data_IF_151062465308
#
_entry.id   IF_151062465308
#
_cell.length_a   1.000
_cell.length_b   1.000
_cell.length_c   1.000
_cell.angle_alpha   90.00
_cell.angle_beta   90.00
_cell.angle_gamma   90.00
#
_symmetry.space_group_name_H-M   'P 1'
#
loop_
_entity.id
_entity.type
_entity.pdbx_description
1 polymer ?
#
# COMPACT_ATOMS: atom_id res chain seq x y z
N UNK A 1 4.96 -15.47 -6.76
CA UNK A 1 5.19 -13.83 -6.39
C UNK A 1 5.63 -13.63 -5.06
N UNK A 2 6.89 -13.24 -4.86
CA UNK A 2 6.74 -13.32 -3.41
C UNK A 2 6.55 -11.23 -3.38
N UNK A 3 6.34 -10.68 -2.32
CA UNK A 3 6.29 -9.49 -2.35
C UNK A 3 7.08 -9.43 -1.72
N UNK A 4 8.21 -8.21 -2.60
CA UNK A 4 9.97 -7.78 -1.93
C UNK A 4 9.55 -6.12 -1.78
N UNK A 5 9.68 -5.24 -1.22
CA UNK A 5 9.31 -4.22 -1.17
C UNK A 5 11.03 -3.43 -1.82
N UNK A 6 11.18 -3.17 -3.00
CA UNK A 6 12.07 -2.37 -3.48
C UNK A 6 11.99 -1.20 -3.59
N UNK A 7 13.02 -0.06 -3.70
CA UNK A 7 12.80 0.93 -4.00
C UNK A 7 12.16 1.90 -5.48
N UNK A 8 11.44 2.07 -4.95
CA UNK A 8 10.41 2.64 -5.96
C UNK A 8 9.26 1.86 -5.59
N UNK A 9 9.34 1.33 -4.70
CA UNK A 9 7.58 0.73 -4.95
C UNK A 9 6.43 1.33 -4.24
N UNK A 10 6.91 2.73 -3.66
CA UNK A 10 5.72 3.05 -2.68
C UNK A 10 4.70 3.74 -3.52
N UNK A 11 3.70 3.72 -3.11
CA UNK A 11 2.40 3.90 -3.76
C UNK A 11 1.53 2.82 -4.41
N UNK A 12 2.48 1.80 -3.97
CA UNK A 12 2.13 0.78 -4.84
C UNK A 12 0.32 0.10 -4.31
N UNK A 13 -0.21 -0.86 -5.16
CA UNK A 13 -1.29 -0.99 -4.24
C UNK A 13 -0.91 -2.99 -4.10
N UNK A 14 -1.62 -3.03 -2.40
CA UNK A 14 -1.55 -4.61 -2.52
C UNK A 14 -2.52 -5.32 -2.68
N UNK A 15 -2.44 -5.90 -3.07
CA UNK A 15 -3.59 -6.98 -3.54
C UNK A 15 -4.01 -8.25 -2.49
N UNK A 16 -5.33 -8.50 -2.56
CA UNK A 16 -5.99 -10.29 -1.93
C UNK A 16 -5.50 -11.17 -3.14
N UNK A 17 -5.79 -12.57 -2.80
CA UNK A 17 -6.26 -13.26 -3.48
C UNK A 17 -7.20 -13.38 -4.55
N UNK A 18 -8.49 -12.23 -4.47
CA UNK A 18 -9.21 -12.00 -5.38
C UNK A 18 -8.93 -10.99 -6.21
N UNK A 19 -7.98 -10.44 -6.13
CA UNK A 19 -7.23 -9.35 -6.98
C UNK A 19 -7.47 -7.99 -6.37
N UNK A 20 -8.95 -7.86 -5.24
CA UNK A 20 -9.14 -6.69 -4.63
C UNK A 20 -7.58 -5.80 -3.99
N UNK A 21 -7.76 -4.52 -3.67
CA UNK A 21 -7.31 -3.95 -3.51
C UNK A 21 -6.68 -3.48 -1.86
N UNK A 22 -6.46 -4.00 -0.93
CA UNK A 22 -6.53 -3.66 0.42
C UNK A 22 -5.75 -2.79 1.07
N UNK A 23 -4.50 -2.59 0.48
CA UNK A 23 -3.91 -1.37 1.14
C UNK A 23 -2.66 -0.64 0.19
N UNK A 24 -2.26 0.41 0.30
CA UNK A 24 -1.05 1.08 -0.28
C UNK A 24 0.32 0.57 0.17
N UNK A 25 1.42 0.46 -0.41
CA UNK A 25 3.00 0.25 -0.24
C UNK A 25 3.21 1.69 0.72
N UNK A 26 3.41 1.82 1.76
CA UNK A 26 4.56 3.34 1.79
C UNK A 26 5.86 3.31 2.20
N UNK A 27 6.24 1.97 2.39
CA UNK A 27 7.48 1.55 2.68
C UNK A 27 7.87 0.18 3.12
N UNK A 28 9.24 -0.54 3.51
CA UNK A 28 9.29 -1.52 3.97
C UNK A 28 10.69 -0.94 5.23
N UNK A 29 10.91 -2.36 6.23
CA UNK A 29 11.90 -2.33 7.31
C UNK A 29 13.44 -2.28 6.66
N UNK A 30 14.05 -0.83 6.63
CA UNK A 30 15.50 -1.37 5.98
C UNK A 30 16.02 -2.83 6.01
N UNK A 31 16.46 -3.07 7.56
CA UNK A 31 17.31 -4.36 7.74
C UNK A 31 16.13 -5.75 7.78
N UNK A 32 14.94 -5.60 6.83
CA UNK A 32 14.17 -6.76 6.77
C UNK A 32 14.76 -7.15 5.13
N UNK A 33 15.69 -6.79 4.33
CA UNK A 33 16.32 -6.86 2.91
C UNK A 33 14.91 -6.76 1.93
N UNK A 34 13.55 -6.02 2.83
CA UNK A 34 12.53 -5.78 1.79
C UNK A 34 11.09 -6.83 1.60
N UNK A 35 12.09 -7.77 2.85
CA UNK A 35 10.73 -8.93 3.32
C UNK A 35 9.37 -8.56 4.12
N UNK A 36 10.00 -7.03 4.86
CA UNK A 36 8.63 -6.87 5.81
C UNK A 36 8.42 -5.33 4.81
N UNK A 37 7.29 -5.08 4.63
CA UNK A 37 6.74 -4.24 4.02
C UNK A 37 5.68 -3.48 4.89
N UNK A 38 5.58 -2.02 4.99
CA UNK A 38 4.66 -1.21 5.53
C UNK A 38 3.64 -0.99 4.52
N UNK A 39 2.13 -1.18 4.59
CA UNK A 39 1.03 -0.55 3.95
C UNK A 39 -0.14 0.14 4.71
N UNK A 40 -0.65 1.47 3.89
CA UNK A 40 -1.72 1.83 4.56
C UNK A 40 -3.15 1.09 4.13
N UNK A 41 -3.70 0.57 4.93
CA UNK A 41 -5.00 0.05 4.76
C UNK A 41 -5.51 0.96 3.94
N UNK A 42 -6.48 0.33 2.29
CA UNK A 42 -7.35 0.75 1.77
C UNK A 42 -8.75 1.57 1.98
N UNK A 43 -9.12 1.65 3.23
CA UNK A 43 -10.15 1.78 4.44
C UNK A 43 -9.99 3.47 4.39
N UNK A 44 -8.50 3.51 5.12
CA UNK A 44 -7.78 4.57 5.49
C UNK A 44 -7.23 5.78 4.45
N UNK A 45 -7.24 4.79 3.26
CA UNK A 45 -6.72 5.70 2.23
C UNK A 45 -8.13 6.44 1.83
N UNK A 46 -8.94 5.79 1.51
CA UNK A 46 -10.45 5.81 1.06
C UNK A 46 -11.20 6.92 2.02
N UNK A 47 -10.75 6.98 3.08
CA UNK A 47 -11.87 8.00 3.93
C UNK A 47 -10.89 9.19 3.90
N UNK A 48 -9.68 9.00 4.28
CA UNK A 48 -8.79 10.46 3.33
C UNK A 48 -9.30 11.17 2.58
N UNK A 49 -9.13 10.70 1.26
CA UNK A 49 -9.62 11.03 0.18
C UNK A 49 -11.15 11.73 0.19
N UNK A 50 -11.85 11.18 0.61
CA UNK A 50 -13.31 11.67 0.93
C UNK A 50 -13.74 12.76 1.40
N UNK A 51 -12.07 13.06 2.79
CA UNK A 51 -12.16 13.83 3.35
C UNK A 51 -11.70 15.21 2.58
N UNK A 52 -11.05 15.04 1.75
CA UNK A 52 -10.40 15.63 0.93
C UNK A 52 -11.18 16.81 0.22
N UNK A 53 -12.63 16.16 -0.09
CA UNK A 53 -13.59 17.07 -0.86
C UNK A 53 -13.86 17.19 -2.75
N UNK A 54 -12.55 16.26 -2.63
CA UNK A 54 -12.17 16.17 -4.26
C UNK A 54 -13.08 16.15 -5.26
N UNK A 55 -13.26 17.07 -6.73
CA UNK A 55 -14.48 17.01 -7.50
C UNK A 55 -14.08 15.89 -8.04
N UNK A 56 -15.16 15.35 -8.14
CA UNK A 56 -15.17 13.67 -9.22
C UNK A 56 -15.33 14.27 -10.51
#
# INVERSE_FOLDING_TARGET
>A
MDAYGAPGSSGSPIFDRDGRVIAVLYGGERESNGKIIFGVPAYVVTDYLKSLNLPR
#
